data_IF_261292926400
#
_entry.id   IF_261292926400
#
_cell.length_a   1.000
_cell.length_b   1.000
_cell.length_c   1.000
_cell.angle_alpha   90.00
_cell.angle_beta   90.00
_cell.angle_gamma   90.00
#
_symmetry.space_group_name_H-M   'P 1'
#
loop_
_entity.id
_entity.type
_entity.pdbx_description
1 polymer ?
#
# COMPACT_ATOMS: atom_id res chain seq x y z
N UNK A 1 -14.23 -15.25 -23.33
CA UNK A 1 -15.03 -15.11 -22.16
C UNK A 1 -14.36 -16.37 -21.00
N UNK A 2 -14.31 -17.80 -21.25
CA UNK A 2 -14.23 -18.64 -20.07
C UNK A 2 -12.54 -18.18 -19.73
N UNK A 3 -11.93 -18.33 -20.35
CA UNK A 3 -10.59 -17.97 -19.92
C UNK A 3 -9.90 -16.59 -19.87
N UNK A 4 -10.91 -15.98 -19.96
CA UNK A 4 -10.93 -14.32 -18.80
C UNK A 4 -11.56 -14.64 -17.30
N UNK A 5 -12.79 -15.28 -17.39
CA UNK A 5 -12.82 -15.85 -15.83
C UNK A 5 -11.95 -16.90 -15.40
N UNK A 6 -11.23 -17.88 -16.00
CA UNK A 6 -10.38 -18.59 -15.59
C UNK A 6 -8.98 -17.83 -14.53
N UNK A 7 -8.84 -17.15 -15.56
CA UNK A 7 -7.41 -15.77 -15.21
C UNK A 7 -8.24 -15.14 -14.42
N UNK A 8 -9.16 -14.65 -13.72
CA UNK A 8 -9.71 -13.84 -12.88
C UNK A 8 -9.88 -15.24 -11.50
N UNK A 9 -10.97 -16.02 -11.38
CA UNK A 9 -10.38 -16.89 -10.54
C UNK A 9 -9.28 -17.37 -9.91
N UNK A 10 -8.43 -17.23 -10.73
CA UNK A 10 -7.17 -17.65 -10.11
C UNK A 10 -6.49 -16.33 -9.66
N UNK A 11 -6.86 -15.84 -10.10
CA UNK A 11 -5.93 -14.29 -8.89
C UNK A 11 -6.67 -14.12 -7.85
N UNK A 12 -7.79 -14.78 -7.74
CA UNK A 12 -9.02 -14.72 -6.71
C UNK A 12 -8.31 -15.67 -5.38
N UNK A 13 -7.77 -16.44 -6.32
CA UNK A 13 -6.99 -17.62 -5.29
C UNK A 13 -7.98 -18.83 -5.07
N UNK A 14 -8.93 -18.76 -5.90
CA UNK A 14 -10.40 -20.22 -6.52
C UNK A 14 -9.80 -20.58 -7.54
N UNK A 15 -8.21 -21.75 -7.35
CA UNK A 15 -7.63 -22.54 -8.34
C UNK A 15 -8.59 -23.56 -9.03
N UNK A 16 -8.99 -24.08 -8.11
CA UNK A 16 -9.86 -25.24 -8.29
C UNK A 16 -11.33 -24.61 -9.73
N UNK A 17 -11.73 -23.38 -9.61
CA UNK A 17 -12.65 -23.15 -9.95
C UNK A 17 -12.15 -22.51 -11.37
N UNK A 18 -10.71 -22.17 -11.23
CA UNK A 18 -10.42 -21.34 -12.38
C UNK A 18 -9.70 -22.53 -13.14
N UNK A 19 -9.59 -24.13 -12.80
CA UNK A 19 -8.70 -25.23 -13.77
C UNK A 19 -10.56 -25.26 -13.96
N UNK A 20 -11.71 -25.69 -13.37
CA UNK A 20 -12.59 -26.13 -14.26
C UNK A 20 -12.81 -25.29 -15.26
N UNK A 21 -13.09 -24.03 -15.35
CA UNK A 21 -13.35 -22.45 -16.43
C UNK A 21 -12.04 -22.99 -17.07
N UNK A 22 -11.48 -23.21 -16.93
CA UNK A 22 -10.53 -23.32 -18.33
C UNK A 22 -10.27 -24.51 -18.97
N UNK A 23 -10.84 -25.89 -18.59
CA UNK A 23 -10.99 -26.78 -19.54
C UNK A 23 -12.34 -26.53 -19.98
N UNK A 24 -13.35 -26.11 -19.02
CA UNK A 24 -14.25 -25.42 -19.84
C UNK A 24 -13.94 -24.99 -21.37
N UNK A 25 -12.89 -24.16 -21.20
CA UNK A 25 -12.51 -23.34 -22.34
C UNK A 25 -12.04 -24.37 -23.40
N UNK A 26 -11.19 -25.39 -23.19
CA UNK A 26 -10.32 -26.42 -23.94
C UNK A 26 -11.64 -27.02 -24.24
N UNK A 27 -12.47 -27.36 -23.74
CA UNK A 27 -13.69 -28.55 -24.48
C UNK A 27 -14.38 -27.60 -25.85
N UNK A 28 -15.00 -26.27 -25.19
CA UNK A 28 -15.61 -25.23 -25.98
C UNK A 28 -14.71 -24.95 -27.52
N UNK A 29 -13.56 -24.91 -27.44
CA UNK A 29 -12.50 -24.89 -28.60
C UNK A 29 -12.28 -27.02 -29.13
N UNK A 30 -11.95 -27.25 -27.92
CA UNK A 30 -12.21 -28.92 -28.80
C UNK A 30 -13.58 -29.24 -29.18
N UNK A 31 -14.42 -28.19 -29.44
CA UNK A 31 -15.81 -29.08 -29.99
C UNK A 31 -15.50 -27.79 -31.53
N UNK A 32 -14.24 -27.19 -31.94
CA UNK A 32 -14.66 -26.49 -32.68
C UNK A 32 -13.60 -27.00 -34.02
N UNK A 33 -12.96 -28.08 -33.73
CA UNK A 33 -12.29 -29.00 -34.11
C UNK A 33 -12.62 -29.16 -35.71
N UNK A 34 -12.15 -28.95 -36.64
CA UNK A 34 -12.69 -29.04 -37.63
C UNK A 34 -13.57 -28.28 -38.58
N UNK A 35 -13.86 -27.44 -37.71
CA UNK A 35 -14.44 -25.92 -38.35
C UNK A 35 -14.17 -25.00 -39.23
N UNK A 36 -13.05 -25.14 -38.75
CA UNK A 36 -11.90 -24.39 -39.27
C UNK A 36 -10.60 -24.90 -40.26
N UNK A 37 -10.36 -24.67 -41.66
CA UNK A 37 -9.21 -25.46 -42.45
C UNK A 37 -8.16 -24.81 -41.89
N UNK A 38 -6.96 -26.17 -41.55
CA UNK A 38 -5.79 -26.11 -41.17
C UNK A 38 -5.27 -24.97 -41.45
N UNK A 39 -4.43 -24.41 -40.36
CA UNK A 39 -3.66 -23.01 -41.17
C UNK A 39 -4.48 -21.71 -41.18
N UNK A 40 -5.60 -21.44 -41.24
CA UNK A 40 -6.44 -20.46 -41.06
C UNK A 40 -6.54 -19.66 -39.91
N UNK A 41 -7.38 -18.33 -39.74
CA UNK A 41 -7.04 -17.92 -38.70
C UNK A 41 -7.88 -17.91 -37.31
N UNK A 42 -9.27 -18.70 -37.76
CA UNK A 42 -10.07 -19.61 -36.89
C UNK A 42 -9.21 -20.98 -35.61
N UNK A 43 -8.45 -21.40 -37.18
CA UNK A 43 -7.13 -22.63 -35.89
C UNK A 43 -6.48 -22.12 -35.42
N UNK A 44 -5.94 -20.79 -35.48
CA UNK A 44 -5.05 -20.04 -35.22
C UNK A 44 -5.76 -19.65 -33.38
N UNK A 45 -6.69 -18.91 -33.66
CA UNK A 45 -7.25 -18.01 -32.65
C UNK A 45 -7.80 -19.59 -31.19
N UNK A 46 -8.24 -20.38 -32.27
CA UNK A 46 -8.68 -21.64 -31.12
C UNK A 46 -7.46 -22.53 -30.26
N UNK A 47 -6.27 -22.88 -30.83
CA UNK A 47 -4.82 -23.07 -30.72
C UNK A 47 -4.32 -21.80 -29.63
N UNK A 48 -4.40 -20.97 -29.86
CA UNK A 48 -4.32 -19.84 -28.74
C UNK A 48 -5.20 -19.92 -27.59
N UNK A 49 -6.11 -19.56 -27.84
CA UNK A 49 -7.33 -20.12 -27.07
C UNK A 49 -6.88 -21.45 -25.84
N UNK A 50 -7.05 -22.31 -26.44
CA UNK A 50 -6.42 -24.01 -25.74
C UNK A 50 -4.68 -23.25 -25.49
N UNK A 51 -3.45 -22.61 -25.78
CA UNK A 51 -2.47 -22.48 -25.06
C UNK A 51 -2.49 -21.80 -23.93
N UNK A 52 -3.53 -20.39 -24.43
CA UNK A 52 -4.10 -19.74 -22.77
C UNK A 52 -4.69 -20.66 -21.56
N UNK A 53 -5.39 -21.67 -21.93
CA UNK A 53 -6.41 -21.90 -20.88
C UNK A 53 -5.61 -23.36 -20.64
N UNK A 54 -3.98 -23.72 -21.31
CA UNK A 54 -3.53 -25.03 -20.62
C UNK A 54 -2.52 -24.05 -19.99
N UNK A 55 -1.74 -22.87 -19.96
CA UNK A 55 -1.22 -22.08 -19.39
C UNK A 55 -1.70 -21.75 -17.92
N UNK A 56 -2.57 -21.32 -17.58
CA UNK A 56 -3.77 -20.99 -16.36
C UNK A 56 -3.74 -22.08 -15.55
N UNK A 57 -4.14 -23.13 -16.13
CA UNK A 57 -4.19 -24.81 -15.63
C UNK A 57 -3.20 -24.90 -14.88
N UNK A 58 -1.86 -24.66 -15.62
CA UNK A 58 -0.55 -25.05 -15.07
C UNK A 58 -0.40 -24.01 -13.81
N UNK A 59 -0.39 -22.86 -13.63
CA UNK A 59 -0.39 -21.58 -12.94
C UNK A 59 -1.13 -22.20 -11.55
N UNK A 60 -2.45 -22.85 -11.84
CA UNK A 60 -3.20 -22.61 -10.73
C UNK A 60 -2.71 -24.39 -9.93
N UNK A 61 -2.18 -25.52 -10.91
CA UNK A 61 -1.73 -26.21 -10.01
C UNK A 61 -0.62 -26.01 -9.20
N UNK A 62 0.42 -24.86 -10.11
CA UNK A 62 1.54 -24.75 -8.93
C UNK A 62 0.94 -23.90 -7.95
N UNK A 63 -0.10 -23.03 -7.85
CA UNK A 63 -0.40 -22.18 -6.53
C UNK A 63 -1.34 -23.49 -5.59
N UNK A 64 -1.33 -24.60 -6.16
CA UNK A 64 -2.20 -25.78 -5.51
C UNK A 64 -1.02 -26.31 -4.94
N UNK A 65 0.36 -26.04 -5.11
CA UNK A 65 1.67 -27.03 -4.74
C UNK A 65 1.60 -28.36 -5.38
N UNK A 66 1.30 -28.41 -6.69
CA UNK A 66 1.04 -29.49 -7.14
C UNK A 66 1.97 -29.50 -8.82
N UNK A 67 3.74 -29.20 -8.28
CA UNK A 67 4.57 -29.20 -9.25
C UNK A 67 4.83 -29.78 -10.56
N UNK A 68 4.69 -31.21 -10.26
CA UNK A 68 4.53 -31.90 -11.25
C UNK A 68 3.59 -31.86 -12.62
N UNK A 69 1.85 -31.83 -11.81
CA UNK A 69 0.93 -31.08 -12.88
C UNK A 69 1.54 -29.74 -13.40
N UNK A 70 1.67 -29.15 -12.85
CA UNK A 70 1.93 -27.59 -13.40
C UNK A 70 2.85 -28.04 -14.78
N UNK A 71 3.79 -28.90 -14.41
CA UNK A 71 5.07 -28.91 -15.40
C UNK A 71 4.04 -29.56 -17.00
N UNK A 72 3.39 -30.13 -16.91
CA UNK A 72 2.97 -31.24 -17.64
C UNK A 72 1.68 -29.69 -18.37
N UNK A 73 1.35 -29.04 -17.73
CA UNK A 73 0.44 -28.60 -18.57
C UNK A 73 1.35 -27.01 -19.11
N UNK A 74 2.41 -27.03 -18.65
CA UNK A 74 3.14 -25.95 -19.20
C UNK A 74 3.80 -27.02 -20.82
N UNK A 75 4.31 -27.73 -20.25
CA UNK A 75 4.75 -28.47 -21.59
C UNK A 75 3.68 -28.55 -22.67
N UNK A 76 2.90 -28.81 -22.60
CA UNK A 76 1.62 -29.04 -23.44
C UNK A 76 1.17 -27.10 -24.04
N UNK A 77 0.92 -26.51 -23.26
CA UNK A 77 1.08 -25.32 -23.52
C UNK A 77 2.33 -24.46 -24.42
N UNK A 78 3.82 -25.20 -24.15
CA UNK A 78 4.62 -25.05 -25.13
C UNK A 78 4.64 -25.20 -25.87
N UNK A 79 4.27 -26.92 -25.97
CA UNK A 79 4.25 -27.35 -27.82
C UNK A 79 2.70 -26.80 -28.29
N UNK A 80 1.73 -26.36 -28.45
CA UNK A 80 1.34 -25.65 -28.86
C UNK A 80 1.81 -23.77 -28.98
N UNK A 81 2.23 -23.47 -28.25
CA UNK A 81 2.92 -22.30 -28.20
C UNK A 81 4.37 -22.13 -29.72
N UNK A 82 4.90 -23.26 -29.31
CA UNK A 82 5.74 -23.55 -30.96
C UNK A 82 5.18 -23.08 -32.06
N UNK A 83 4.06 -24.72 -32.26
CA UNK A 83 3.35 -25.08 -33.38
C UNK A 83 2.67 -23.68 -33.88
N UNK A 84 2.11 -22.56 -33.23
CA UNK A 84 1.73 -21.29 -33.26
C UNK A 84 2.81 -20.50 -33.80
N UNK A 85 3.92 -20.56 -33.47
CA UNK A 85 4.58 -19.30 -33.71
C UNK A 85 4.18 -18.31 -32.54
N UNK A 86 3.98 -18.63 -31.46
CA UNK A 86 3.41 -17.72 -30.40
C UNK A 86 4.66 -17.39 -29.46
N UNK A 87 5.51 -16.84 -29.71
CA UNK A 87 6.66 -16.17 -28.88
C UNK A 87 6.49 -15.63 -27.72
N UNK A 88 5.71 -14.39 -27.49
CA UNK A 88 5.15 -13.76 -26.42
C UNK A 88 4.70 -15.23 -25.22
N UNK A 89 3.68 -15.82 -25.77
CA UNK A 89 3.48 -17.16 -24.81
C UNK A 89 4.33 -18.27 -24.53
N UNK A 90 5.30 -18.31 -25.36
CA UNK A 90 6.39 -19.26 -24.94
C UNK A 90 7.60 -18.52 -23.83
N UNK A 91 7.36 -17.08 -24.21
CA UNK A 91 8.24 -16.80 -22.74
C UNK A 91 7.65 -16.71 -21.80
N UNK A 92 6.63 -16.21 -21.44
CA UNK A 92 5.48 -16.26 -20.38
C UNK A 92 5.97 -17.71 -19.86
N UNK A 93 5.18 -18.39 -20.50
CA UNK A 93 5.41 -20.44 -20.34
C UNK A 93 6.81 -20.75 -19.55
N UNK A 94 7.92 -20.47 -20.11
CA UNK A 94 9.67 -20.40 -19.73
C UNK A 94 9.50 -19.59 -18.65
N UNK A 95 9.13 -18.38 -18.24
CA UNK A 95 9.01 -18.01 -16.83
C UNK A 95 8.02 -18.50 -15.82
N UNK A 96 6.71 -19.39 -16.38
CA UNK A 96 6.06 -19.77 -14.91
C UNK A 96 6.70 -21.40 -14.98
N UNK A 97 7.54 -21.92 -16.00
CA UNK A 97 8.35 -23.04 -15.70
C UNK A 97 9.20 -22.91 -14.44
N UNK A 98 10.11 -21.46 -15.20
CA UNK A 98 11.49 -21.17 -13.90
C UNK A 98 10.70 -21.00 -12.07
N UNK A 99 9.26 -20.54 -12.07
CA UNK A 99 8.66 -20.19 -10.89
C UNK A 99 8.06 -21.82 -10.54
N UNK A 100 7.72 -22.91 -11.18
CA UNK A 100 8.05 -24.50 -10.69
C UNK A 100 9.22 -24.44 -9.82
N UNK A 101 10.26 -24.62 -10.72
CA UNK A 101 11.70 -25.04 -10.10
C UNK A 101 11.99 -24.61 -9.23
N UNK A 102 11.32 -22.61 -8.95
CA UNK A 102 12.20 -22.11 -7.83
C UNK A 102 11.31 -22.95 -6.44
N UNK A 103 9.85 -23.07 -6.98
CA UNK A 103 8.81 -23.83 -5.98
C UNK A 103 9.48 -25.17 -5.34
N UNK A 104 10.28 -25.96 -6.21
CA UNK A 104 10.84 -26.79 -5.89
C UNK A 104 12.31 -27.00 -5.08
N UNK A 105 13.08 -25.39 -4.95
CA UNK A 105 14.16 -25.35 -4.49
C UNK A 105 15.15 -25.51 -5.43
N UNK A 106 15.01 -25.90 -6.66
CA UNK A 106 15.95 -25.81 -8.20
C UNK A 106 16.34 -24.46 -8.71
N UNK A 107 16.95 -23.37 -7.57
CA UNK A 107 16.76 -22.02 -7.78
C UNK A 107 17.94 -21.87 -8.96
N UNK A 108 19.01 -22.69 -9.36
CA UNK A 108 19.95 -22.44 -10.29
C UNK A 108 19.01 -23.15 -11.63
N UNK A 109 17.98 -23.85 -11.58
CA UNK A 109 17.74 -24.12 -12.80
C UNK A 109 16.16 -23.42 -13.16
N UNK A 110 15.79 -22.74 -12.04
CA UNK A 110 14.43 -21.27 -12.44
C UNK A 110 15.03 -20.04 -13.06
N UNK A 111 16.15 -19.77 -12.91
CA UNK A 111 17.27 -18.53 -13.20
C UNK A 111 17.61 -19.22 -14.68
N UNK A 112 17.81 -20.21 -15.25
CA UNK A 112 18.40 -20.71 -16.58
C UNK A 112 16.54 -20.32 -17.65
N UNK A 113 15.72 -20.82 -16.78
CA UNK A 113 14.23 -20.73 -17.71
C UNK A 113 14.22 -19.33 -17.87
N UNK A 114 14.56 -18.29 -16.22
CA UNK A 114 14.03 -17.15 -16.72
C UNK A 114 15.04 -16.36 -17.46
N UNK A 115 16.17 -16.83 -17.87
CA UNK A 115 17.13 -16.37 -18.80
C UNK A 115 16.87 -16.21 -19.72
N UNK A 116 16.31 -17.25 -20.28
CA UNK A 116 15.61 -18.07 -21.52
C UNK A 116 14.39 -17.12 -21.75
N UNK A 117 13.24 -17.15 -21.07
CA UNK A 117 12.56 -16.46 -21.12
C UNK A 117 12.39 -14.89 -21.58
N UNK A 118 13.62 -13.98 -21.18
CA UNK A 118 14.04 -12.67 -21.02
C UNK A 118 14.68 -12.65 -22.58
N UNK A 119 15.07 -13.65 -22.91
CA UNK A 119 15.74 -13.36 -24.02
C UNK A 119 14.44 -13.13 -25.53
N UNK A 120 13.85 -14.10 -25.22
CA UNK A 120 12.27 -14.38 -25.97
C UNK A 120 11.42 -12.59 -25.66
N UNK A 121 11.13 -12.46 -24.42
CA UNK A 121 10.56 -10.89 -24.05
C UNK A 121 10.72 -9.60 -25.32
N UNK A 122 12.10 -9.66 -24.94
CA UNK A 122 13.07 -8.42 -25.47
C UNK A 122 13.13 -8.37 -26.97
N UNK A 123 13.16 -9.52 -27.64
CA UNK A 123 12.80 -9.93 -28.89
C UNK A 123 11.74 -9.37 -29.22
N UNK A 124 10.55 -9.69 -28.67
CA UNK A 124 9.03 -9.43 -28.90
C UNK A 124 8.44 -8.11 -28.34
N UNK A 125 9.71 -7.26 -27.61
CA UNK A 125 9.11 -6.12 -26.64
C UNK A 125 8.08 -6.08 -26.02
N UNK A 126 8.05 -7.41 -24.95
CA UNK A 126 6.95 -7.27 -24.16
C UNK A 126 7.61 -6.98 -22.74
N UNK A 127 7.88 -5.65 -22.36
CA UNK A 127 8.39 -5.02 -21.04
C UNK A 127 7.30 -5.59 -19.98
N UNK A 128 5.93 -6.11 -19.70
CA UNK A 128 5.59 -6.38 -19.03
C UNK A 128 6.00 -7.99 -18.10
N UNK A 129 6.24 -8.51 -19.36
CA UNK A 129 6.96 -9.83 -18.82
C UNK A 129 8.00 -9.76 -18.78
N UNK A 130 9.19 -9.02 -19.37
CA UNK A 130 10.66 -8.47 -18.73
C UNK A 130 9.93 -8.16 -17.27
N UNK A 131 9.25 -6.69 -16.83
CA UNK A 131 9.15 -6.95 -15.23
C UNK A 131 8.52 -8.11 -14.58
N UNK A 132 8.22 -8.58 -14.49
CA UNK A 132 7.77 -10.20 -14.07
C UNK A 132 9.07 -11.34 -14.01
N UNK A 133 9.41 -11.42 -15.22
CA UNK A 133 10.28 -12.10 -15.28
C UNK A 133 11.93 -12.14 -14.21
N UNK A 134 11.79 -10.78 -14.45
CA UNK A 134 13.09 -9.61 -13.59
C UNK A 134 12.72 -10.01 -12.22
N UNK A 135 11.74 -9.76 -11.62
CA UNK A 135 10.68 -9.72 -10.65
C UNK A 135 11.37 -11.26 -9.70
N UNK A 136 10.54 -12.32 -10.55
CA UNK A 136 11.19 -13.65 -10.16
C UNK A 136 12.62 -14.10 -10.38
N UNK A 137 13.27 -13.90 -10.68
CA UNK A 137 14.75 -13.56 -10.95
C UNK A 137 15.58 -13.07 -9.45
N UNK A 138 15.01 -11.86 -9.51
CA UNK A 138 15.00 -11.01 -8.17
C UNK A 138 14.83 -12.04 -6.75
N UNK A 139 13.86 -12.54 -6.78
CA UNK A 139 12.97 -13.53 -5.88
C UNK A 139 13.96 -14.89 -5.43
N UNK A 140 14.61 -15.51 -6.51
CA UNK A 140 15.32 -16.87 -6.31
C UNK A 140 16.69 -16.21 -6.51
N UNK A 141 17.27 -15.20 -6.77
CA UNK A 141 18.48 -14.99 -6.09
C UNK A 141 18.73 -14.14 -4.46
N UNK A 142 17.54 -14.11 -4.43
CA UNK A 142 17.27 -13.64 -2.42
C UNK A 142 17.19 -14.67 -1.95
N UNK A 143 16.54 -15.66 -2.47
CA UNK A 143 16.53 -17.34 -1.78
C UNK A 143 17.93 -17.84 -1.60
N UNK A 144 18.54 -17.65 -2.74
CA UNK A 144 20.05 -18.02 -2.67
C UNK A 144 21.31 -17.30 -2.26
N UNK A 145 20.75 -16.35 -1.41
CA UNK A 145 21.58 -15.05 -0.98
C UNK A 145 22.57 -14.44 -1.77
N UNK A 146 21.70 -14.04 -2.90
CA UNK A 146 22.48 -13.43 -3.97
C UNK A 146 22.08 -11.70 -3.77
N UNK A 147 22.45 -11.30 -2.66
CA UNK A 147 21.59 -9.79 -2.58
C UNK A 147 21.91 -8.89 -3.71
N UNK A 148 23.44 -8.97 -3.84
CA UNK A 148 23.69 -7.31 -5.14
C UNK A 148 22.93 -8.07 -6.67
N UNK A 149 23.20 -9.60 -7.05
CA UNK A 149 22.57 -9.96 -7.74
C UNK A 149 20.89 -9.94 -7.64
N UNK A 150 20.00 -9.90 -6.89
CA UNK A 150 18.90 -9.81 -6.46
C UNK A 150 18.49 -7.96 -6.87
N UNK A 151 19.36 -7.19 -5.80
CA UNK A 151 19.38 -6.17 -6.23
C UNK A 151 18.77 -5.27 -7.68
N UNK A 152 20.53 -6.11 -8.30
CA UNK A 152 19.75 -5.39 -9.97
C UNK A 152 18.67 -5.86 -10.48
N UNK A 153 18.62 -7.35 -10.74
CA UNK A 153 17.49 -7.92 -11.13
C UNK A 153 16.02 -7.12 -10.82
N UNK A 154 15.89 -6.72 -9.22
CA UNK A 154 15.07 -6.27 -8.86
C UNK A 154 14.60 -4.94 -9.74
N UNK A 155 15.82 -3.86 -9.77
CA UNK A 155 15.94 -2.34 -10.16
C UNK A 155 15.53 -2.03 -11.78
N UNK A 156 16.03 -3.65 -12.33
CA UNK A 156 15.51 -3.77 -13.65
C UNK A 156 14.13 -4.23 -14.07
N UNK A 157 13.24 -4.91 -12.95
CA UNK A 157 11.91 -4.97 -12.79
C UNK A 157 11.01 -3.60 -12.90
N UNK A 158 11.43 -2.74 -12.12
CA UNK A 158 11.17 -1.52 -11.84
C UNK A 158 11.11 -0.64 -12.70
N UNK A 159 12.20 -0.44 -13.87
CA UNK A 159 12.44 -0.01 -14.60
C UNK A 159 11.02 -0.22 -15.76
N UNK A 160 11.48 -1.70 -16.04
CA UNK A 160 10.17 -2.29 -17.26
C UNK A 160 8.79 -1.82 -16.88
N UNK A 161 8.20 -1.76 -15.37
CA UNK A 161 7.13 -1.12 -15.67
C UNK A 161 6.75 0.33 -15.51
N UNK A 162 7.94 0.79 -14.86
CA UNK A 162 7.98 2.07 -15.03
C UNK A 162 7.73 2.50 -16.57
N UNK A 163 8.14 1.96 -17.43
CA UNK A 163 8.06 2.25 -19.29
C UNK A 163 6.59 2.17 -19.57
N UNK A 164 6.14 1.05 -19.02
CA UNK A 164 4.58 0.67 -19.25
C UNK A 164 3.30 2.45 -18.74
N UNK A 165 3.90 2.97 -18.04
CA UNK A 165 3.04 3.95 -17.28
C UNK A 165 2.57 4.82 -17.98
N UNK A 166 3.44 5.55 -19.08
CA UNK A 166 2.95 6.30 -19.61
C UNK A 166 1.38 5.70 -20.82
N UNK A 167 0.55 6.05 -21.10
CA UNK A 167 -0.56 5.69 -21.85
C UNK A 167 -1.50 4.78 -20.90
N UNK A 168 -1.61 4.33 -19.78
CA UNK A 168 -2.28 3.52 -18.82
C UNK A 168 -3.70 3.73 -18.85
N UNK A 169 -4.66 3.21 -19.40
CA UNK A 169 -5.63 3.69 -18.44
C UNK A 169 -6.13 3.16 -16.60
N UNK A 170 -6.68 4.16 -16.08
CA UNK A 170 -6.59 4.09 -14.56
C UNK A 170 -6.45 2.64 -14.01
N UNK A 171 -7.39 1.95 -14.70
CA UNK A 171 -7.71 0.32 -14.19
C UNK A 171 -6.66 -0.45 -14.26
N UNK A 172 -5.74 -0.03 -15.51
CA UNK A 172 -4.56 -1.07 -15.26
C UNK A 172 -3.07 -0.37 -14.87
N UNK A 173 -3.16 0.64 -13.87
CA UNK A 173 -2.58 1.26 -12.67
C UNK A 173 -2.50 1.17 -11.71
N UNK A 174 -3.71 0.32 -11.54
CA UNK A 174 -4.14 -0.35 -10.11
C UNK A 174 -3.33 -1.85 -9.72
N UNK A 175 -3.62 -2.39 -11.15
CA UNK A 175 -2.66 -4.15 -11.20
C UNK A 175 -1.27 -4.13 -11.69
N UNK A 176 -0.47 -2.43 -11.95
CA UNK A 176 0.82 -2.47 -12.03
C UNK A 176 1.20 -2.29 -10.57
N UNK A 177 0.17 -1.10 -10.05
CA UNK A 177 0.72 -0.72 -8.40
C UNK A 177 1.23 -1.94 -7.79
N UNK A 178 -0.08 -3.33 -8.02
CA UNK A 178 0.34 -4.13 -7.07
C UNK A 178 1.49 -4.64 -7.19
N UNK A 179 1.52 -5.34 -8.46
CA UNK A 179 3.11 -5.68 -8.59
C UNK A 179 4.43 -4.97 -8.87
N UNK A 180 4.42 -3.89 -8.50
CA UNK A 180 4.71 -2.86 -8.12
C UNK A 180 5.24 -2.66 -6.90
N UNK A 181 4.68 -2.80 -6.03
CA UNK A 181 4.21 -3.29 -4.35
C UNK A 181 5.25 -4.44 -4.04
N UNK A 182 4.81 -5.56 -4.12
CA UNK A 182 5.99 -6.73 -3.97
C UNK A 182 7.02 -6.36 -4.32
N UNK A 183 7.54 -6.29 -5.32
CA UNK A 183 8.94 -5.85 -5.68
C UNK A 183 9.93 -4.73 -4.98
N UNK A 184 8.94 -3.53 -4.65
CA UNK A 184 9.44 -2.26 -3.91
C UNK A 184 9.85 -3.42 -2.60
N UNK A 185 9.08 -4.26 -1.70
CA UNK A 185 9.03 -4.83 -0.73
C UNK A 185 10.12 -5.82 -0.55
N UNK A 186 10.55 -6.48 -2.07
CA UNK A 186 11.42 -7.45 -2.20
C UNK A 186 13.13 -6.74 -1.70
N UNK A 187 12.85 -5.27 -2.77
CA UNK A 187 13.89 -4.59 -3.21
C UNK A 187 14.48 -4.10 -1.42
N UNK A 188 13.50 -3.87 -0.89
CA UNK A 188 13.54 -3.33 0.62
C UNK A 188 14.69 -4.23 1.52
N UNK A 189 13.81 -5.42 1.78
CA UNK A 189 14.70 -6.75 2.28
C UNK A 189 15.63 -7.15 1.25
N UNK A 190 16.10 -6.68 0.24
CA UNK A 190 17.13 -7.30 -0.66
C UNK A 190 18.22 -6.24 -0.26
N UNK A 191 17.95 -4.98 0.36
CA UNK A 191 19.05 -3.73 0.97
C UNK A 191 19.30 -3.41 2.62
N UNK A 192 18.45 -4.19 3.22
CA UNK A 192 18.07 -4.66 4.68
C UNK A 192 19.34 -5.28 4.68
N UNK A 193 19.35 -6.69 4.11
CA UNK A 193 20.17 -7.57 4.24
C UNK A 193 21.81 -7.15 3.67
N UNK A 194 21.84 -6.62 2.87
CA UNK A 194 23.61 -5.69 2.35
C UNK A 194 23.68 -4.70 3.24
N UNK A 195 23.23 -4.50 4.47
CA UNK A 195 23.10 -3.40 5.47
C UNK A 195 23.09 -1.84 4.51
N UNK A 196 22.25 -1.57 3.15
CA UNK A 196 22.29 -0.53 3.13
C UNK A 196 20.55 0.25 3.41
N UNK A 197 20.70 0.25 4.53
CA UNK A 197 19.43 1.12 5.11
C UNK A 197 18.70 2.20 4.76
N UNK A 198 19.93 3.52 4.04
CA UNK A 198 19.65 4.15 3.75
C UNK A 198 19.04 4.47 2.42
N UNK A 199 19.54 3.69 1.46
CA UNK A 199 19.14 3.10 0.51
C UNK A 199 17.14 2.62 0.20
N UNK A 200 17.37 2.32 1.58
CA UNK A 200 16.26 1.09 1.50
C UNK A 200 14.92 2.29 2.33
N UNK A 201 15.58 2.93 2.61
CA UNK A 201 14.79 4.52 3.54
C UNK A 201 14.09 5.02 1.99
N UNK A 202 15.29 5.69 1.03
CA UNK A 202 14.66 6.01 -0.20
C UNK A 202 14.22 5.54 -1.01
N UNK A 203 14.09 4.29 -1.04
CA UNK A 203 13.14 3.38 -1.60
C UNK A 203 11.55 3.35 -0.83
N UNK A 204 11.71 3.23 0.36
CA UNK A 204 10.52 3.45 1.01
C UNK A 204 9.39 4.56 1.01
N UNK A 205 9.97 5.64 0.88
CA UNK A 205 9.59 7.06 0.40
C UNK A 205 8.95 6.99 -1.13
N UNK A 206 9.43 5.91 -2.13
CA UNK A 206 9.78 6.16 -3.54
C UNK A 206 8.10 5.56 -4.01
N UNK A 207 7.77 4.52 -2.65
CA UNK A 207 7.03 3.20 -3.02
C UNK A 207 5.59 4.13 -2.60
N UNK A 208 5.70 4.99 -1.30
CA UNK A 208 4.78 5.68 -0.95
C UNK A 208 3.74 7.07 -1.26
N UNK A 209 4.72 7.78 -1.48
CA UNK A 209 4.10 8.92 -1.80
C UNK A 209 3.86 9.62 -3.28
N UNK A 210 4.10 8.29 -3.98
CA UNK A 210 3.55 9.05 -5.37
C UNK A 210 2.66 9.11 -6.12
N UNK A 211 1.66 8.13 -5.52
CA UNK A 211 -0.06 8.09 -6.00
C UNK A 211 -0.62 9.82 -5.42
N UNK A 212 -0.16 9.56 -4.03
CA UNK A 212 -0.74 11.05 -3.27
C UNK A 212 -0.21 12.30 -3.77
N UNK A 213 1.05 12.68 -3.88
CA UNK A 213 1.57 13.34 -4.86
C UNK A 213 0.87 13.26 -6.25
N UNK A 214 1.00 13.05 -6.53
CA UNK A 214 -0.05 12.65 -8.32
C UNK A 214 -1.21 13.13 -8.17
N UNK A 215 -2.09 12.55 -7.74
CA UNK A 215 -3.54 13.38 -6.73
C UNK A 215 -3.34 14.88 -6.31
N UNK A 216 -2.29 15.44 -5.35
CA UNK A 216 -2.31 16.21 -4.86
C UNK A 216 -1.78 17.59 -6.30
N UNK A 217 -0.97 17.25 -6.83
CA UNK A 217 -0.53 17.72 -8.13
C UNK A 217 -1.50 18.33 -9.15
N UNK A 218 -2.24 17.04 -9.65
CA UNK A 218 -3.61 17.31 -10.30
C UNK A 218 -4.43 17.95 -9.16
N UNK A 219 -5.19 18.50 -8.62
CA UNK A 219 -5.84 19.02 -7.77
C UNK A 219 -5.24 20.45 -7.59
N UNK A 220 -4.19 20.43 -7.83
CA UNK A 220 -3.79 22.18 -7.63
C UNK A 220 -3.36 22.63 -9.27
N UNK A 221 -3.37 21.88 -10.01
CA UNK A 221 -3.37 22.27 -11.91
C UNK A 221 -1.77 22.89 -12.29
N UNK A 222 -0.81 22.26 -11.43
CA UNK A 222 0.41 22.70 -11.17
C UNK A 222 1.07 21.10 -12.40
N UNK A 223 1.71 21.40 -13.35
CA UNK A 223 1.87 20.43 -13.87
C UNK A 223 2.83 19.73 -12.85
N UNK A 224 2.26 18.29 -12.51
CA UNK A 224 3.29 17.53 -11.70
C UNK A 224 4.66 17.17 -11.94
N UNK A 225 5.84 18.37 -11.13
CA UNK A 225 6.98 17.85 -11.74
C UNK A 225 7.67 16.36 -11.74
N UNK A 226 7.91 15.71 -12.46
CA UNK A 226 8.55 14.75 -11.69
C UNK A 226 9.43 14.87 -10.52
N UNK A 227 8.37 14.45 -9.56
CA UNK A 227 9.21 14.46 -8.40
C UNK A 227 9.82 12.95 -8.13
N UNK A 228 11.04 13.44 -8.33
CA UNK A 228 11.82 12.20 -7.60
C UNK A 228 11.92 11.63 -6.26
N UNK A 229 11.50 10.41 -5.80
CA UNK A 229 11.83 10.21 -4.69
C UNK A 229 13.27 11.09 -3.67
N UNK A 230 12.68 11.39 -2.70
CA UNK A 230 13.19 12.33 -1.84
C UNK A 230 14.96 11.52 -1.67
N UNK A 231 15.53 12.36 -1.44
CA UNK A 231 17.33 11.47 -1.17
C UNK A 231 17.21 11.67 0.02
N UNK A 232 18.45 10.95 0.60
CA UNK A 232 18.46 10.84 2.19
C UNK A 232 18.76 12.47 2.15
N UNK A 233 20.09 13.20 1.82
CA UNK A 233 19.97 14.46 2.44
C UNK A 233 18.40 15.59 2.05
N UNK A 234 17.57 15.10 1.74
CA UNK A 234 15.88 15.52 1.60
C UNK A 234 15.79 15.14 2.44
N UNK A 235 15.50 14.07 2.84
CA UNK A 235 14.67 13.71 4.04
C UNK A 235 15.27 14.54 5.44
N UNK A 236 16.52 14.28 5.70
CA UNK A 236 17.33 15.10 6.20
C UNK A 236 17.13 16.62 6.84
N UNK A 237 17.19 17.31 5.63
CA UNK A 237 16.46 18.76 5.38
C UNK A 237 15.22 18.64 5.96
N UNK A 238 14.13 17.83 5.73
CA UNK A 238 12.96 18.14 5.74
C UNK A 238 12.89 17.58 7.57
N UNK A 239 13.27 16.78 8.08
CA UNK A 239 13.54 16.80 9.13
C UNK A 239 13.88 18.26 10.05
N UNK A 240 15.03 18.40 9.83
CA UNK A 240 15.66 19.96 10.11
C UNK A 240 14.64 20.59 9.83
N UNK A 241 13.57 21.01 8.91
CA UNK A 241 12.54 22.07 8.66
C UNK A 241 11.58 22.06 9.57
N UNK A 242 11.12 20.62 9.40
CA UNK A 242 9.66 20.20 10.61
C UNK A 242 10.35 20.41 12.39
N UNK A 243 11.31 20.35 13.06
CA UNK A 243 12.13 20.54 13.76
C UNK A 243 11.23 19.42 14.53
N UNK A 244 11.56 18.37 13.87
CA UNK A 244 10.49 16.92 14.65
C UNK A 244 11.40 16.02 14.25
N UNK A 245 11.71 14.76 14.88
CA UNK A 245 11.84 13.37 14.68
C UNK A 245 11.11 13.16 13.71
N UNK A 246 11.21 12.45 12.77
CA UNK A 246 10.46 11.58 11.82
C UNK A 246 10.83 10.03 12.23
N UNK A 247 9.60 8.91 12.65
CA UNK A 247 9.82 7.72 12.36
C UNK A 247 9.17 7.10 11.27
N UNK A 248 9.95 6.76 10.45
CA UNK A 248 8.95 5.81 8.81
C UNK A 248 9.08 4.51 9.68
N UNK A 249 7.81 3.96 8.98
CA UNK A 249 7.34 2.31 9.32
C UNK A 249 7.73 2.18 7.84
N UNK A 250 8.47 0.86 8.18
CA UNK A 250 8.02 0.05 6.64
C UNK A 250 7.69 -1.64 7.08
N UNK A 251 6.87 -2.19 6.35
CA UNK A 251 6.35 -3.54 6.37
C UNK A 251 6.71 -4.59 5.70
N UNK A 252 7.08 -5.57 6.38
CA UNK A 252 7.68 -6.84 5.49
C UNK A 252 6.77 -8.26 6.11
N UNK A 253 6.40 -9.21 5.86
CA UNK A 253 5.56 -10.36 6.29
C UNK A 253 6.41 -10.98 7.56
N UNK A 254 7.62 -10.64 7.83
CA UNK A 254 8.26 -11.26 9.15
C UNK A 254 8.64 -10.18 9.67
N UNK A 255 9.16 -8.47 9.55
CA UNK A 255 9.80 -7.80 10.29
C UNK A 255 8.63 -6.27 10.10
N UNK A 256 9.19 -5.70 11.26
CA UNK A 256 9.06 -4.30 10.87
C UNK A 256 10.15 -3.35 10.79
N UNK A 257 10.57 -2.74 9.60
CA UNK A 257 11.36 -1.79 9.36
C UNK A 257 11.02 -0.32 10.40
N UNK A 258 12.07 -0.02 10.85
CA UNK A 258 11.95 1.99 11.29
C UNK A 258 13.40 2.26 11.52
N UNK A 259 12.78 3.65 10.72
CA UNK A 259 13.97 4.64 10.50
C UNK A 259 13.34 5.75 11.87
N UNK A 260 14.42 6.37 12.18
CA UNK A 260 14.20 7.47 13.28
C UNK A 260 15.35 8.46 12.53
N UNK A 261 14.40 9.59 12.05
CA UNK A 261 15.20 10.71 11.43
C UNK A 261 15.20 12.27 12.30
N UNK A 262 16.31 12.29 13.34
CA UNK A 262 16.21 13.69 14.30
C UNK A 262 16.76 14.92 13.44
N UNK A 263 15.94 15.67 13.96
CA UNK A 263 16.32 17.31 13.75
C UNK A 263 17.38 17.59 13.74
N UNK A 264 18.52 16.91 14.19
CA UNK A 264 19.95 17.13 13.43
C UNK A 264 20.65 16.59 12.20
N UNK A 265 19.89 15.83 11.57
CA UNK A 265 19.93 14.66 10.44
C UNK A 265 20.18 13.50 10.53
N UNK A 266 20.44 12.87 12.07
CA UNK A 266 21.27 11.68 12.20
C UNK A 266 19.65 10.47 12.10
N UNK A 267 20.26 9.96 11.58
CA UNK A 267 19.51 8.67 11.04
C UNK A 267 19.82 7.62 11.67
N UNK A 268 18.57 6.64 12.55
CA UNK A 268 19.17 5.50 13.00
C UNK A 268 17.56 4.37 12.33
N UNK A 269 18.19 3.66 12.36
CA UNK A 269 17.70 2.22 11.48
C UNK A 269 17.55 1.08 12.63
N UNK A 270 16.08 0.19 12.79
CA UNK A 270 15.96 -0.57 13.90
C UNK A 270 15.17 -1.49 12.95
N UNK A 271 14.93 -2.90 13.47
CA UNK A 271 14.39 -3.67 12.66
C UNK A 271 13.43 -4.87 14.06
N UNK A 272 11.89 -5.44 13.53
CA UNK A 272 11.61 -6.32 14.78
C UNK A 272 11.01 -7.06 14.18
N UNK A 273 11.50 -8.77 14.34
CA UNK A 273 11.22 -9.34 13.90
C UNK A 273 9.31 -9.89 14.76
N UNK A 274 8.58 -10.23 13.57
CA UNK A 274 7.47 -10.35 14.80
C UNK A 274 7.01 -11.62 14.78
N UNK A 275 7.72 -12.66 14.60
CA UNK A 275 7.08 -14.42 14.67
C UNK A 275 7.39 -14.18 16.22
N UNK A 276 8.17 -14.46 16.82
CA UNK A 276 8.35 -14.27 18.47
C UNK A 276 6.86 -13.32 18.92
N UNK A 277 6.62 -12.36 18.82
CA UNK A 277 5.58 -11.49 19.80
C UNK A 277 4.63 -12.05 18.95
N UNK A 278 4.28 -12.00 17.73
CA UNK A 278 2.50 -12.34 17.44
C UNK A 278 2.41 -14.03 17.26
N UNK A 279 3.50 -14.94 17.33
CA UNK A 279 3.21 -16.39 16.98
C UNK A 279 2.55 -16.35 15.67
N UNK A 280 1.49 -17.09 15.48
CA UNK A 280 0.75 -17.09 14.45
C UNK A 280 -0.76 -15.79 13.74
N UNK A 281 0.00 -14.79 14.67
CA UNK A 281 -1.41 -13.61 14.29
C UNK A 281 -0.07 -12.93 13.83
N UNK A 282 -1.13 -11.99 12.71
CA UNK A 282 -0.37 -11.22 11.55
C UNK A 282 -0.62 -9.64 12.34
N UNK A 283 0.20 -9.11 11.71
CA UNK A 283 -0.35 -7.49 12.64
C UNK A 283 -1.22 -6.81 11.72
N UNK A 284 -1.51 -7.28 10.74
CA UNK A 284 -2.71 -6.37 10.46
C UNK A 284 -3.65 -7.17 11.18
N UNK A 285 -4.18 -8.10 11.65
CA UNK A 285 -5.34 -8.90 12.29
C UNK A 285 -5.16 -8.61 13.53
N UNK A 286 -3.66 -8.01 14.12
CA UNK A 286 -3.56 -6.99 15.71
C UNK A 286 -4.10 -5.55 15.72
N UNK A 287 -3.74 -5.20 14.67
CA UNK A 287 -4.27 -3.52 14.48
C UNK A 287 -6.08 -3.71 14.35
N UNK A 288 -6.60 -4.47 13.56
CA UNK A 288 -7.72 -5.11 13.31
C UNK A 288 -8.46 -4.86 14.65
N UNK A 289 -8.07 -5.88 15.39
CA UNK A 289 -9.40 -6.39 16.53
C UNK A 289 -8.25 -5.07 17.52
N UNK A 290 -7.44 -4.18 17.58
CA UNK A 290 -7.27 -3.25 18.49
C UNK A 290 -8.65 -2.25 18.11
N UNK A 291 -8.22 -2.43 16.79
CA UNK A 291 -9.34 -0.85 16.31
C UNK A 291 -11.10 -1.53 16.79
N UNK A 292 -11.27 -2.69 16.81
CA UNK A 292 -12.64 -3.19 16.61
C UNK A 292 -12.81 -3.20 18.10
N UNK A 293 -11.81 -3.22 18.89
CA UNK A 293 -11.92 -3.18 20.78
C UNK A 293 -12.02 -1.86 21.11
N UNK A 294 -11.70 -0.98 20.75
CA UNK A 294 -11.89 0.40 20.73
C UNK A 294 -13.35 0.32 21.15
N UNK A 295 -14.00 -0.28 20.14
CA UNK A 295 -15.26 0.39 20.04
C UNK A 295 -16.67 -0.47 20.80
N UNK A 296 -16.15 -1.59 21.48
CA UNK A 296 -17.26 -2.14 22.11
C UNK A 296 -17.20 -2.50 23.15
N UNK A 297 -17.90 -1.91 24.77
CA UNK A 297 -17.78 -2.03 25.62
C UNK A 297 -18.64 -3.32 25.78
N UNK A 298 -18.12 -3.56 27.24
CA UNK A 298 -16.92 -3.27 28.23
C UNK A 298 -15.93 -3.83 27.49
N UNK A 299 -15.23 -3.93 26.44
CA UNK A 299 -13.79 -4.68 25.99
C UNK A 299 -12.86 -3.49 25.91
N UNK A 300 -11.78 -3.21 26.65
CA UNK A 300 -11.06 -2.65 26.77
C UNK A 300 -9.36 -3.01 25.49
N UNK A 301 -8.66 -2.86 24.76
CA UNK A 301 -7.95 -3.14 24.34
C UNK A 301 -6.20 -3.36 24.71
N UNK A 302 -6.05 -3.42 26.10
CA UNK A 302 -4.84 -3.35 26.90
C UNK A 302 -4.05 -3.87 26.24
N UNK A 303 -4.04 -5.23 26.44
CA UNK A 303 -3.20 -6.12 25.68
C UNK A 303 -2.63 -5.90 24.64
N UNK A 304 -3.25 -5.25 23.40
CA UNK A 304 -3.20 -5.42 22.50
C UNK A 304 -2.68 -4.12 22.19
N UNK A 305 -2.76 -2.99 22.54
CA UNK A 305 -2.11 -1.49 22.55
C UNK A 305 -0.60 -1.87 23.16
N UNK A 306 -0.46 -2.47 24.38
CA UNK A 306 0.74 -2.66 25.05
C UNK A 306 1.53 -3.85 23.72
N UNK A 307 1.37 -4.38 23.31
CA UNK A 307 2.03 -5.71 22.06
C UNK A 307 2.12 -4.69 20.62
N UNK A 308 1.03 -3.81 20.67
CA UNK A 308 1.39 -2.60 19.47
C UNK A 308 2.72 -1.73 20.11
N UNK A 309 3.05 -1.57 21.18
CA UNK A 309 3.74 -0.68 21.65
C UNK A 309 5.09 -1.13 21.62
N UNK A 310 5.22 -2.46 21.64
CA UNK A 310 6.54 -3.45 22.14
C UNK A 310 7.16 -3.70 20.92
N UNK A 311 6.00 -3.87 19.76
CA UNK A 311 6.13 -3.66 18.58
C UNK A 311 7.04 -2.61 17.69
N UNK A 312 6.04 -1.53 18.14
CA UNK A 312 6.43 -0.06 17.44
C UNK A 312 7.13 1.10 17.92
N UNK A 313 7.43 1.07 19.13
CA UNK A 313 8.39 2.17 20.35
C UNK A 313 9.03 1.51 20.97
N UNK A 314 8.95 0.60 21.64
CA UNK A 314 9.78 -0.05 22.49
C UNK A 314 11.59 -0.17 21.70
N UNK A 315 11.23 -0.59 20.56
CA UNK A 315 12.53 -0.93 19.64
C UNK A 315 13.26 0.81 19.51
N UNK A 316 12.74 1.49 19.30
CA UNK A 316 12.92 3.03 19.09
C UNK A 316 13.02 4.08 20.21
N UNK A 317 12.87 3.58 21.23
CA UNK A 317 12.47 4.21 22.74
C UNK A 317 13.40 5.25 23.29
N UNK A 318 14.65 5.14 23.13
CA UNK A 318 16.19 5.24 22.97
C UNK A 318 16.76 6.51 22.14
N UNK A 319 15.72 6.91 20.77
CA UNK A 319 15.96 7.45 19.81
C UNK A 319 14.79 8.42 19.72
N UNK A 320 13.87 8.28 20.63
CA UNK A 320 12.90 9.39 20.20
C UNK A 320 13.21 10.70 21.64
N UNK A 321 12.66 12.03 21.63
CA UNK A 321 13.39 13.18 22.42
C UNK A 321 12.54 12.68 23.82
N UNK A 322 12.86 13.41 24.73
CA UNK A 322 12.31 13.08 26.15
C UNK A 322 11.45 14.27 26.11
N UNK A 323 12.06 16.07 25.73
CA UNK A 323 11.12 16.94 26.08
C UNK A 323 10.06 16.35 25.53
N UNK A 324 8.73 16.61 26.22
CA UNK A 324 7.44 16.50 25.49
C UNK A 324 6.93 18.05 24.94
N UNK A 325 7.65 18.71 24.13
CA UNK A 325 6.87 19.79 23.44
C UNK A 325 7.82 19.42 22.29
N UNK A 326 9.05 18.70 22.30
CA UNK A 326 9.54 18.17 20.72
C UNK A 326 8.34 17.82 20.58
N UNK A 327 8.28 17.52 18.61
CA UNK A 327 7.32 16.66 17.96
C UNK A 327 7.78 15.59 17.37
N UNK A 328 7.12 14.04 17.44
CA UNK A 328 7.69 13.12 17.03
C UNK A 328 6.89 12.87 15.50
N UNK A 329 6.90 12.86 14.53
CA UNK A 329 5.58 12.54 13.54
C UNK A 329 5.94 11.17 12.93
N UNK A 330 5.26 10.59 13.21
CA UNK A 330 5.09 8.72 12.48
C UNK A 330 4.54 9.38 10.88
N UNK A 331 5.59 8.00 10.50
CA UNK A 331 5.04 7.97 9.22
C UNK A 331 4.63 6.36 8.74
N UNK A 332 3.46 5.71 8.93
CA UNK A 332 3.35 4.59 9.25
C UNK A 332 3.13 3.75 7.40
N UNK A 333 2.72 2.89 7.64
CA UNK A 333 2.28 1.80 5.91
C UNK A 333 1.38 0.86 6.14
N UNK A 334 0.80 0.98 5.27
CA UNK A 334 -0.11 -0.31 5.13
C UNK A 334 -1.34 -0.12 6.67
N UNK A 335 -1.44 -1.38 7.20
CA UNK A 335 -2.44 -1.28 8.26
C UNK A 335 -1.90 -0.62 9.78
N UNK A 336 -0.92 0.31 9.09
CA UNK A 336 -0.09 1.14 10.67
C UNK A 336 -0.72 2.30 10.59
N UNK A 337 -1.51 2.41 9.32
CA UNK A 337 -2.11 4.26 9.50
C UNK A 337 -3.38 4.31 10.54
N UNK A 338 -3.93 2.58 10.81
CA UNK A 338 -5.41 2.31 11.50
C UNK A 338 -4.56 2.36 13.14
N UNK A 339 -3.30 2.65 13.34
CA UNK A 339 -2.98 1.88 14.91
C UNK A 339 -2.82 3.95 15.40
N UNK A 340 -3.51 3.45 16.86
CA UNK A 340 -4.04 4.65 17.56
C UNK A 340 -2.72 4.85 18.43
N UNK A 341 -1.98 5.26 17.90
CA UNK A 341 -0.42 5.58 18.05
C UNK A 341 -0.08 6.43 19.95
N UNK A 342 -1.19 7.60 19.55
CA UNK A 342 -1.10 8.26 20.86
C UNK A 342 -2.25 7.52 22.58
N UNK A 343 -2.69 6.46 22.03
CA UNK A 343 -3.18 5.28 22.77
C UNK A 343 -2.28 4.08 23.35
N UNK A 344 -1.32 3.79 22.18
CA UNK A 344 -0.17 3.16 22.78
C UNK A 344 -0.15 3.14 24.35
N UNK A 345 0.17 1.54 24.62
CA UNK A 345 0.71 1.62 26.06
C UNK A 345 2.00 0.83 26.82
N UNK A 346 2.95 1.68 27.57
CA UNK A 346 3.78 1.26 27.98
C UNK A 346 4.15 -0.06 28.95
N UNK A 347 5.11 -0.45 29.73
CA UNK A 347 5.15 -1.54 30.66
C UNK A 347 4.28 -0.88 31.66
N UNK A 348 4.51 0.46 32.05
CA UNK A 348 3.76 0.90 33.23
C UNK A 348 2.36 1.09 33.05
N UNK A 349 1.66 0.86 32.12
CA UNK A 349 0.71 1.13 31.88
C UNK A 349 -0.12 2.73 31.30
N UNK A 350 1.19 3.40 30.85
CA UNK A 350 1.28 5.22 30.85
C UNK A 350 0.78 5.05 28.67
N UNK A 351 -0.09 6.44 28.64
CA UNK A 351 -0.46 6.57 27.61
C UNK A 351 1.57 7.12 26.77
N UNK A 352 1.53 6.72 25.29
CA UNK A 352 2.71 7.28 24.42
C UNK A 352 1.93 9.08 24.81
N UNK A 353 0.80 9.58 24.39
CA UNK A 353 0.98 10.89 24.30
C UNK A 353 1.22 11.74 25.29
N UNK A 354 1.29 11.16 26.75
CA UNK A 354 1.37 11.43 28.24
C UNK A 354 3.19 11.87 28.49
N UNK A 355 3.59 11.76 27.38
CA UNK A 355 5.28 11.65 27.18
C UNK A 355 5.55 12.55 26.22
N UNK A 356 4.74 12.26 25.10
CA UNK A 356 5.44 12.74 23.81
C UNK A 356 4.31 13.71 22.69
N UNK A 357 4.88 14.66 22.37
CA UNK A 357 3.76 15.59 21.16
C UNK A 357 3.71 14.93 20.22
N UNK A 358 2.52 14.36 19.39
CA UNK A 358 2.59 12.99 18.20
C UNK A 358 1.92 13.73 17.51
N UNK A 359 2.22 13.44 16.21
CA UNK A 359 1.65 13.50 14.78
C UNK A 359 1.85 12.71 14.10
N UNK A 360 1.25 12.46 12.47
CA UNK A 360 1.11 11.53 11.99
C UNK A 360 0.76 11.55 10.25
N UNK A 361 1.89 11.14 9.06
CA UNK A 361 1.96 11.89 8.44
C UNK A 361 2.01 10.74 6.96
N UNK A 362 1.65 10.96 5.69
CA UNK A 362 1.33 9.90 5.08
C UNK A 362 2.64 9.63 4.33
N UNK A 363 3.67 10.38 4.18
CA UNK A 363 4.85 10.24 4.01
C UNK A 363 6.03 11.61 3.88
N UNK A 364 7.17 11.40 4.12
CA UNK A 364 7.98 12.68 4.35
C UNK A 364 8.05 13.86 3.51
N UNK A 365 7.84 13.38 1.88
CA UNK A 365 7.81 14.15 0.90
C UNK A 365 6.74 14.97 1.22
N UNK A 366 5.54 14.51 1.34
CA UNK A 366 3.91 15.19 2.01
C UNK A 366 4.10 16.18 2.45
N UNK A 367 5.07 15.97 3.43
CA UNK A 367 5.67 16.80 5.11
C UNK A 367 6.27 18.47 4.18
N UNK A 368 7.37 18.14 3.39
CA UNK A 368 8.17 19.17 2.38
C UNK A 368 6.93 19.54 1.68
N UNK A 369 6.11 19.33 0.63
CA UNK A 369 5.07 19.83 -0.29
C UNK A 369 4.28 20.82 0.71
N UNK A 370 3.58 20.13 1.52
CA UNK A 370 2.36 20.78 2.32
C UNK A 370 3.19 22.15 3.11
N UNK A 371 4.63 21.83 3.68
CA UNK A 371 5.02 23.03 4.06
C UNK A 371 5.63 24.26 3.29
N UNK A 372 6.19 23.89 2.22
CA UNK A 372 6.55 24.76 0.77
C UNK A 372 4.74 25.39 0.34
N UNK A 373 4.32 24.72 0.29
CA UNK A 373 2.53 25.69 0.08
C UNK A 373 2.39 26.96 0.99
N UNK A 374 2.57 26.11 2.37
CA UNK A 374 2.17 27.14 3.47
C UNK A 374 3.05 28.40 3.33
N UNK A 375 4.73 28.28 2.75
CA UNK A 375 5.83 29.34 2.52
C UNK A 375 5.09 30.17 1.84
N UNK A 376 5.09 29.50 0.31
CA UNK A 376 4.13 30.09 -0.96
C UNK A 376 3.11 31.36 -0.62
N UNK A 377 2.45 30.61 -0.21
CA UNK A 377 1.01 30.83 0.35
C UNK A 377 1.59 32.57 1.55
N UNK A 378 2.16 32.49 2.35
CA UNK A 378 2.29 33.19 2.53
C UNK A 378 3.17 34.53 2.27
N UNK A 379 3.72 33.92 0.98
CA UNK A 379 4.80 35.30 0.29
C UNK A 379 3.91 35.85 -0.53
N UNK A 380 2.95 35.76 -2.26
CA UNK A 380 2.58 35.84 -3.02
C UNK A 380 1.27 36.10 -2.77
N UNK A 381 0.26 35.91 -2.55
CA UNK A 381 -0.77 36.80 -2.74
C UNK A 381 -1.70 36.73 -1.09
N UNK A 382 -2.00 37.50 -0.46
CA UNK A 382 -2.73 37.67 1.07
C UNK A 382 -4.67 37.23 0.09
N UNK A 383 -5.20 37.51 -1.19
CA UNK A 383 -6.41 37.89 -1.17
C UNK A 383 -6.69 36.99 -2.18
N UNK A 384 -6.19 36.04 -3.22
CA UNK A 384 -6.47 34.80 -4.14
C UNK A 384 -5.45 33.58 -4.75
N UNK A 385 -5.86 32.65 -3.06
CA UNK A 385 -5.61 30.88 -3.66
C UNK A 385 -6.68 30.65 -2.31
N UNK A 386 -7.31 29.67 -3.30
CA UNK A 386 -7.73 28.34 -2.24
C UNK A 386 -6.86 28.06 -1.26
N UNK A 387 -6.74 28.25 -0.52
CA UNK A 387 -6.57 26.85 0.38
C UNK A 387 -7.42 25.95 1.16
N UNK A 388 -7.82 25.15 0.59
CA UNK A 388 -8.92 24.28 1.79
C UNK A 388 -8.33 24.64 3.56
N UNK A 389 -9.21 25.30 3.92
CA UNK A 389 -9.13 25.35 5.29
C UNK A 389 -8.47 26.26 5.96
N UNK A 390 -8.02 27.59 5.01
CA UNK A 390 -7.67 29.00 5.66
C UNK A 390 -8.45 29.81 4.86
N UNK A 391 -9.26 30.50 5.80
CA UNK A 391 -9.64 32.24 5.61
C UNK A 391 -8.89 32.78 5.42
N UNK A 392 -9.76 33.80 4.34
CA UNK A 392 -9.50 34.94 3.61
C UNK A 392 -8.71 35.97 4.20
N UNK A 393 -9.34 36.09 5.49
CA UNK A 393 -8.56 37.35 7.02
C UNK A 393 -8.34 36.16 8.16
N UNK A 394 -7.40 36.02 8.91
CA UNK A 394 -7.14 35.61 10.03
C UNK A 394 -7.59 36.31 11.48
N UNK A 395 -7.74 37.47 10.96
CA UNK A 395 -8.81 38.11 11.89
C UNK A 395 -10.02 37.89 11.88
N UNK A 396 -11.12 37.10 10.55
CA UNK A 396 -12.03 37.25 10.44
C UNK A 396 -12.18 34.98 10.67
N UNK A 397 -11.59 34.35 11.06
CA UNK A 397 -11.52 33.30 10.89
C UNK A 397 -12.18 32.68 12.41
N UNK A 398 -12.78 31.52 12.05
CA UNK A 398 -13.63 31.22 12.90
C UNK A 398 -13.37 29.59 13.28
N UNK A 399 -12.91 29.41 14.25
CA UNK A 399 -12.80 27.59 14.65
C UNK A 399 -13.75 26.95 14.81
N UNK A 400 -13.52 25.86 13.89
CA UNK A 400 -14.78 24.93 14.25
C UNK A 400 -14.63 23.99 15.18
N UNK A 401 -15.60 23.47 15.75
CA UNK A 401 -15.40 21.82 16.98
C UNK A 401 -16.74 21.48 16.88
N UNK A 402 -16.94 20.22 16.73
CA UNK A 402 -17.42 19.61 16.42
C UNK A 402 -17.91 18.05 17.32
N UNK A 403 -18.85 18.20 18.03
CA UNK A 403 -18.89 17.13 19.11
C UNK A 403 -20.22 16.68 19.23
N UNK A 404 -19.81 15.14 18.95
CA UNK A 404 -21.25 14.73 19.26
C UNK A 404 -23.26 14.59 19.06
N UNK A 405 -22.30 14.75 17.26
CA UNK A 405 -23.91 15.54 16.58
C UNK A 405 -25.09 14.62 16.94
N UNK A 406 -26.14 14.82 16.74
CA UNK A 406 -27.36 14.12 16.77
C UNK A 406 -26.89 13.09 15.40
N UNK A 407 -27.26 11.91 15.42
CA UNK A 407 -26.73 11.05 14.18
C UNK A 407 -27.84 10.01 13.95
N UNK A 408 -27.54 10.16 12.25
CA UNK A 408 -28.64 9.67 11.42
C UNK A 408 -29.34 8.36 11.65
N UNK A 409 -30.38 7.74 11.52
CA UNK A 409 -30.34 6.32 11.78
C UNK A 409 -29.30 5.41 11.22
N UNK A 410 -28.24 4.20 11.63
CA UNK A 410 -27.71 2.94 11.35
C UNK A 410 -28.66 2.58 10.19
N UNK A 411 -28.70 2.63 9.12
CA UNK A 411 -29.78 1.79 7.75
C UNK A 411 -29.24 0.41 7.64
N UNK A 412 -28.70 -0.13 8.60
CA UNK A 412 -28.36 -2.01 8.97
C UNK A 412 -28.93 -2.03 9.87
N UNK A 413 -29.48 -1.11 11.12
CA UNK A 413 -30.04 -1.51 11.96
C UNK A 413 -31.54 -0.84 12.27
N UNK A 414 -31.74 -0.04 11.65
CA UNK A 414 -32.62 1.00 11.80
C UNK A 414 -32.98 1.92 12.81
N UNK A 415 -32.02 1.92 13.60
CA UNK A 415 -32.18 2.64 15.50
C UNK A 415 -30.98 3.40 15.27
N UNK A 416 -31.30 5.33 15.84
CA UNK A 416 -29.93 6.15 15.90
C UNK A 416 -28.58 5.34 16.71
N UNK A 417 -27.50 5.58 16.07
CA UNK A 417 -26.42 5.17 16.84
C UNK A 417 -26.37 6.02 18.34
N UNK A 418 -25.57 4.99 19.33
CA UNK A 418 -25.92 5.65 20.32
C UNK A 418 -24.97 6.75 20.82
N UNK A 419 -25.43 8.10 21.34
CA UNK A 419 -24.79 9.13 21.89
C UNK A 419 -22.89 8.95 22.58
N UNK A 420 -21.89 9.51 22.33
CA UNK A 420 -20.87 9.88 22.33
C UNK A 420 -20.73 10.86 23.16
N UNK A 421 -20.71 10.52 24.82
CA UNK A 421 -20.75 11.77 25.91
C UNK A 421 -19.60 12.16 25.99
N UNK A 422 -18.47 11.28 25.43
CA UNK A 422 -16.94 11.57 25.41
C UNK A 422 -16.89 12.63 24.70
N UNK A 423 -17.41 12.01 23.40
CA UNK A 423 -16.96 13.43 22.40
C UNK A 423 -17.64 14.62 22.19
N UNK A 424 -18.81 14.54 23.22
CA UNK A 424 -19.33 15.77 23.32
C UNK A 424 -18.64 16.82 24.49
N UNK A 425 -17.89 16.18 25.55
CA UNK A 425 -17.24 16.57 26.56
C UNK A 425 -15.34 17.15 26.03
N UNK A 426 -15.17 16.23 24.79
CA UNK A 426 -13.85 16.77 24.35
C UNK A 426 -14.23 17.83 23.41
N UNK A 427 -15.25 17.74 22.74
CA UNK A 427 -15.34 19.47 21.68
C UNK A 427 -15.51 20.50 22.38
N UNK A 428 -16.60 20.26 23.75
CA UNK A 428 -16.59 21.64 24.87
C UNK A 428 -15.32 21.95 25.36
N UNK A 429 -14.17 20.75 25.66
CA UNK A 429 -13.29 21.34 26.50
C UNK A 429 -12.32 22.20 25.04
N UNK A 430 -11.96 21.56 23.83
CA UNK A 430 -11.72 22.20 22.88
C UNK A 430 -11.37 23.40 22.21
N UNK A 431 -13.12 23.44 22.90
CA UNK A 431 -14.03 24.92 22.34
C UNK A 431 -13.23 25.73 23.46
N UNK A 432 -13.39 25.64 23.91
CA UNK A 432 -12.75 26.44 25.73
C UNK A 432 -11.33 26.53 25.50
N UNK A 433 -10.47 26.32 25.03
CA UNK A 433 -9.28 26.05 24.60
C UNK A 433 -9.20 26.91 23.37
N UNK A 434 -9.81 26.78 22.77
CA UNK A 434 -9.86 27.48 21.16
C UNK A 434 -10.57 28.92 21.01
N UNK A 435 -11.24 29.20 22.52
CA UNK A 435 -12.28 30.61 22.52
C UNK A 435 -13.08 30.79 21.55
N UNK A 436 -13.92 29.38 21.20
CA UNK A 436 -14.94 29.44 20.19
C UNK A 436 -15.95 28.46 20.55
N UNK A 437 -17.19 28.12 20.22
CA UNK A 437 -18.34 27.82 20.47
C UNK A 437 -18.04 25.80 20.19
N UNK A 438 -18.32 25.19 20.53
CA UNK A 438 -18.90 23.81 19.97
C UNK A 438 -20.08 23.47 19.59
N UNK A 439 -20.47 23.11 18.23
CA UNK A 439 -21.55 22.12 17.93
C UNK A 439 -21.34 21.34 18.43
N UNK A 440 -22.58 20.67 19.14
CA UNK A 440 -22.94 19.57 19.72
C UNK A 440 -24.29 19.63 19.65
N UNK A 441 -25.01 17.76 19.66
CA UNK A 441 -25.82 17.26 19.49
C UNK A 441 -27.04 17.79 17.88
N UNK A 442 -27.85 18.14 18.13
CA UNK A 442 -29.03 19.02 17.38
C UNK A 442 -28.72 20.50 16.78
N UNK A 443 -27.62 21.31 17.35
CA UNK A 443 -26.93 21.95 16.61
C UNK A 443 -26.24 21.53 15.56
N UNK A 444 -25.37 20.69 15.97
CA UNK A 444 -24.40 20.04 14.65
C UNK A 444 -25.12 19.50 13.73
N UNK A 445 -25.24 20.57 12.65
CA UNK A 445 -26.39 20.47 11.66
C UNK A 445 -25.37 20.21 10.50
N UNK A 446 -25.66 19.10 9.45
CA UNK A 446 -24.55 19.04 7.86
C UNK A 446 -24.27 21.13 7.31
N UNK A 447 -25.45 21.41 7.77
CA UNK A 447 -26.07 22.66 6.79
C UNK A 447 -24.96 23.29 7.36
N UNK A 448 -24.95 23.69 9.23
CA UNK A 448 -23.83 24.08 9.69
C UNK A 448 -22.24 24.26 9.95
N UNK A 449 -22.28 22.60 9.72
CA UNK A 449 -21.03 22.42 9.50
C UNK A 449 -20.45 22.95 8.30
N UNK A 450 -21.14 22.60 6.77
CA UNK A 450 -20.35 23.24 5.63
C UNK A 450 -20.40 24.12 5.45
N UNK A 451 -21.05 25.21 6.05
CA UNK A 451 -21.40 26.37 6.09
C UNK A 451 -19.79 27.28 6.82
N UNK A 452 -18.89 26.43 7.92
CA UNK A 452 -18.54 27.10 8.50
C UNK A 452 -16.41 26.59 8.28
N UNK A 453 -17.02 25.42 7.91
CA UNK A 453 -15.94 24.49 7.27
C UNK A 453 -14.52 25.25 6.42
N UNK A 454 -15.13 25.79 5.49
CA UNK A 454 -14.69 26.47 3.99
C UNK A 454 -14.30 28.11 4.87
N UNK A 455 -14.49 28.41 5.94
CA UNK A 455 -13.92 29.33 6.66
C UNK A 455 -13.22 28.72 7.83
N UNK A 456 -13.06 27.80 8.41
CA UNK A 456 -12.68 27.76 9.23
C UNK A 456 -10.91 27.15 9.16
N UNK A 457 -10.44 27.95 10.49
CA UNK A 457 -8.83 27.72 10.36
C UNK A 457 -7.94 26.31 10.95
N UNK A 458 -9.11 26.30 12.16
CA UNK A 458 -8.94 24.64 12.98
C UNK A 458 -10.46 24.37 12.46
N UNK A 459 -10.32 22.75 12.41
CA UNK A 459 -11.58 21.69 12.30
C UNK A 459 -10.75 20.70 13.41
N UNK A 460 -11.51 20.78 13.85
CA UNK A 460 -11.78 19.57 15.07
C UNK A 460 -13.02 19.20 15.41
N UNK A 461 -13.35 17.55 14.87
CA UNK A 461 -14.45 16.73 14.62
C UNK A 461 -14.28 15.78 15.96
N UNK A 462 -15.10 15.23 16.63
CA UNK A 462 -15.34 14.32 17.71
C UNK A 462 -16.35 14.09 17.48
N UNK A 463 -16.52 13.13 16.31
CA UNK A 463 -17.90 12.67 16.06
C UNK A 463 -18.05 10.54 15.79
N UNK A 464 -18.95 10.07 15.94
CA UNK A 464 -18.71 8.69 14.84
C UNK A 464 -18.41 9.02 13.43
N UNK A 465 -17.12 7.98 13.05
CA UNK A 465 -17.18 7.35 11.96
C UNK A 465 -17.82 6.10 11.58
N UNK A 466 -18.65 5.96 10.52
CA UNK A 466 -18.92 4.96 10.01
C UNK A 466 -17.84 4.66 8.50
N UNK A 467 -17.27 3.60 8.17
CA UNK A 467 -16.47 3.46 7.30
C UNK A 467 -17.39 1.95 6.71
N UNK A 468 -18.25 2.88 5.27
CA UNK A 468 -19.22 1.77 4.89
C UNK A 468 -18.39 1.21 4.07
N UNK A 469 -18.32 -0.57 3.94
CA UNK A 469 -17.71 -1.60 3.69
C UNK A 469 -16.98 -1.50 2.53
N UNK A 470 -15.81 -1.56 2.31
CA UNK A 470 -14.80 -1.14 1.62
C UNK A 470 -15.24 -1.79 0.16
N UNK A 471 -15.80 -1.28 -0.79
CA UNK A 471 -15.78 -1.11 -2.26
C UNK A 471 -16.09 0.41 -2.51
N UNK A 472 -15.19 1.23 -2.97
CA UNK A 472 -14.91 2.34 -3.46
C UNK A 472 -15.13 3.31 -2.52
N UNK A 473 -13.56 4.06 -2.24
CA UNK A 473 -13.26 5.42 -1.98
C UNK A 473 -14.61 6.70 -1.39
N UNK A 474 -14.98 6.58 0.33
CA UNK A 474 -15.67 7.42 0.65
C UNK A 474 -15.88 7.41 1.83
N UNK A 475 -14.40 7.85 2.37
CA UNK A 475 -14.57 8.08 3.79
C UNK A 475 -15.75 9.39 4.32
N UNK A 476 -16.94 8.90 4.70
CA UNK A 476 -17.56 10.03 5.42
C UNK A 476 -17.46 10.44 6.76
N UNK A 477 -16.58 11.30 7.10
CA UNK A 477 -16.57 11.98 8.33
C UNK A 477 -17.55 13.36 8.16
N UNK A 478 -18.48 12.93 8.81
CA UNK A 478 -19.89 14.18 9.15
C UNK A 478 -19.82 15.22 10.47
#
# INVERSE_FOLDING_TARGET
>A
MYNNLALVENQLGHHDDAIAAAQDAIEIFGKTIGIFEPGSEGDMLQALGTRLALDIIGDAHLRLNQPTQALNYFQQALTLAEEINDQAGQATILTHTGAVYQSQGDLVKALDFYRRALVIHDTVGNESGMGATFHAMGTALFELQQWPQAEEQLYNAIARWENLRPGLQDEYKVSLADLQSQTYELLQRVLIAQHKTNEALELAERGRGRAFIELLATNFKENPPAIAPPSIAEIQAIAQQQQATLVEYALSDEEVYMWVINPDGEIAFRSVSLSPILGSRSLEALVKSTRDGMFIEPYYPGEELQTLHEILITPIADLLPTDPEEKIIFIPQDSLFLVPFVALLDEEERYLIQSHTLLTAPSIQVLALTHQQQAQNRQTNPTNSLVVGFPRDPQMAKDLVLGNPTMPINLQTGSPLAPLSGAEEEAQQIATFLDTKALIGAAATKAEVIQTINSSRIVHIATHGLLEDMVGLGTLVL
#
